data_IF_227519753806
#
_entry.id   IF_227519753806
#
_cell.length_a   1.000
_cell.length_b   1.000
_cell.length_c   1.000
_cell.angle_alpha   90.00
_cell.angle_beta   90.00
_cell.angle_gamma   90.00
#
_symmetry.space_group_name_H-M   'P 1'
#
loop_
_entity.id
_entity.type
_entity.pdbx_description
1 polymer ?
#
# COMPACT_ATOMS: atom_id res chain seq x y z
N UNK A 1 -41.93 -21.73 -1.87
CA UNK A 1 -40.75 -23.02 -0.56
C UNK A 1 -39.78 -22.36 -1.71
N UNK A 2 -39.75 -22.82 -3.11
CA UNK A 2 -39.04 -23.20 -4.31
C UNK A 2 -38.42 -21.01 -4.54
N UNK A 3 -39.46 -20.44 -4.43
CA UNK A 3 -39.53 -18.99 -4.93
C UNK A 3 -38.62 -18.04 -3.57
N UNK A 4 -38.95 -18.56 -2.42
CA UNK A 4 -38.11 -17.95 -0.97
C UNK A 4 -36.98 -18.29 -0.87
N UNK A 5 -36.75 -19.72 -1.40
CA UNK A 5 -34.92 -20.05 -1.66
C UNK A 5 -34.18 -19.24 -2.56
N UNK A 6 -34.81 -18.92 -3.87
CA UNK A 6 -34.52 -18.46 -5.11
C UNK A 6 -33.75 -16.44 -4.39
N UNK A 7 -35.37 -16.13 -4.12
CA UNK A 7 -34.87 -14.71 -2.70
C UNK A 7 -34.04 -14.33 -2.02
N UNK A 8 -33.46 -15.84 -1.22
CA UNK A 8 -32.27 -15.88 -0.28
C UNK A 8 -31.38 -16.15 -0.98
N UNK A 9 -31.07 -16.82 -1.95
CA UNK A 9 -29.27 -16.94 -2.96
C UNK A 9 -29.40 -16.04 -3.49
N UNK A 10 -30.59 -15.20 -4.60
CA UNK A 10 -30.32 -13.80 -4.69
C UNK A 10 -29.51 -12.85 -3.07
N UNK A 11 -29.79 -12.59 -2.46
CA UNK A 11 -30.27 -11.71 -1.23
C UNK A 11 -28.74 -12.06 -0.99
N UNK A 12 -28.00 -13.86 -0.48
CA UNK A 12 -26.13 -13.83 -0.50
C UNK A 12 -25.44 -13.50 -1.03
N UNK A 13 -25.94 -14.01 -2.44
CA UNK A 13 -24.98 -13.15 -3.55
C UNK A 13 -24.28 -12.20 -3.89
N UNK A 14 -25.38 -10.97 -3.41
CA UNK A 14 -25.41 -9.23 -2.93
C UNK A 14 -24.64 -9.41 -2.22
N UNK A 15 -24.59 -9.87 -0.75
CA UNK A 15 -23.87 -9.99 0.51
C UNK A 15 -22.69 -10.46 0.09
N UNK A 16 -22.28 -11.13 -0.89
CA UNK A 16 -20.74 -11.69 -1.25
C UNK A 16 -20.36 -10.49 -2.43
N UNK A 17 -20.68 -9.89 -3.14
CA UNK A 17 -20.69 -8.90 -3.83
C UNK A 17 -20.25 -7.75 -3.19
N UNK A 18 -21.31 -7.56 -1.87
CA UNK A 18 -20.48 -6.12 -1.52
C UNK A 18 -19.44 -6.57 -0.52
N UNK A 19 -19.19 -7.80 -0.50
CA UNK A 19 -17.99 -8.03 0.37
C UNK A 19 -16.64 -8.05 0.10
N UNK A 20 -16.82 -8.17 -1.37
CA UNK A 20 -15.97 -8.46 -2.69
C UNK A 20 -15.44 -7.10 -2.93
N UNK A 21 -16.35 -6.13 -2.88
CA UNK A 21 -16.45 -4.63 -3.46
C UNK A 21 -15.51 -3.90 -2.44
N UNK A 22 -15.82 -4.64 -0.70
CA UNK A 22 -15.15 -4.16 0.30
C UNK A 22 -13.51 -4.84 0.13
N UNK A 23 -13.63 -5.65 -0.34
CA UNK A 23 -12.27 -6.58 -0.45
C UNK A 23 -11.13 -5.53 -1.01
N UNK A 24 -11.74 -5.49 -2.60
CA UNK A 24 -11.54 -4.61 -3.06
C UNK A 24 -10.50 -3.30 -2.76
N UNK A 25 -11.97 -2.19 -2.51
CA UNK A 25 -11.55 -1.11 -2.00
C UNK A 25 -10.18 -0.98 -1.07
N UNK A 26 -10.56 -2.27 -0.19
CA UNK A 26 -9.40 -2.17 1.39
C UNK A 26 -8.15 -2.40 0.43
N UNK A 27 -8.07 -3.25 -0.34
CA UNK A 27 -6.72 -3.47 -1.31
C UNK A 27 -6.41 -2.61 -2.31
N UNK A 28 -7.15 -1.51 -2.85
CA UNK A 28 -6.78 -0.27 -3.29
C UNK A 28 -6.03 1.03 -2.51
N UNK A 29 -7.36 0.87 -1.57
CA UNK A 29 -6.40 1.77 -0.09
C UNK A 29 -4.96 1.87 0.63
N UNK A 30 -4.88 0.30 0.45
CA UNK A 30 -3.71 -0.71 0.68
C UNK A 30 -2.34 -0.01 0.18
N UNK A 31 -2.72 0.08 -1.02
CA UNK A 31 -1.87 0.02 -2.50
C UNK A 31 -1.45 1.76 -2.72
N UNK A 32 -2.41 2.34 -2.53
CA UNK A 32 -2.23 3.88 -2.54
C UNK A 32 -1.26 4.23 -1.32
N UNK A 33 -1.68 4.08 -0.28
CA UNK A 33 -0.64 4.28 1.03
C UNK A 33 0.32 3.74 0.77
N UNK A 34 0.42 2.56 0.37
CA UNK A 34 2.37 1.61 0.24
C UNK A 34 2.72 2.85 -0.94
N UNK A 35 2.00 2.84 -2.48
CA UNK A 35 2.83 3.66 -3.17
C UNK A 35 3.11 5.49 -2.83
N UNK A 36 2.34 5.68 -1.89
CA UNK A 36 2.51 7.21 -1.70
C UNK A 36 4.04 7.27 -0.40
N UNK A 37 4.06 5.80 0.56
CA UNK A 37 5.51 6.16 1.58
C UNK A 37 6.44 5.42 0.21
N UNK A 38 6.14 4.70 -0.76
CA UNK A 38 7.58 4.44 -1.64
C UNK A 38 8.06 5.77 -2.46
N UNK A 39 7.07 6.86 -3.07
CA UNK A 39 7.15 7.53 -3.51
C UNK A 39 8.48 8.97 -2.64
N UNK A 40 7.66 8.86 -1.39
CA UNK A 40 8.39 10.22 -0.47
C UNK A 40 9.44 9.20 0.51
N UNK A 41 9.11 8.37 0.64
CA UNK A 41 10.46 7.45 1.11
C UNK A 41 11.92 7.29 -0.16
N UNK A 42 12.18 7.70 -1.28
CA UNK A 42 12.60 7.44 -2.16
C UNK A 42 13.23 9.07 -2.41
N UNK A 43 12.24 10.45 -2.26
CA UNK A 43 12.86 11.31 -2.35
C UNK A 43 14.06 11.95 -1.20
N UNK A 44 13.11 11.39 -0.23
CA UNK A 44 13.85 11.63 1.12
C UNK A 44 15.35 11.17 1.45
N UNK A 45 15.51 9.90 0.36
CA UNK A 45 16.65 9.22 0.50
C UNK A 45 17.76 9.90 -0.53
N UNK A 46 16.98 10.48 -1.45
CA UNK A 46 17.78 11.12 -2.64
C UNK A 46 18.18 12.06 -2.25
N UNK A 47 17.11 13.13 -1.43
CA UNK A 47 17.69 14.46 -0.69
C UNK A 47 18.71 14.21 0.11
N UNK A 48 18.94 13.61 0.78
CA UNK A 48 20.09 13.01 1.96
C UNK A 48 21.58 12.54 0.98
N UNK A 49 21.02 12.03 0.13
CA UNK A 49 22.74 11.45 -0.75
C UNK A 49 22.99 12.97 -1.51
N UNK A 50 21.97 13.85 -2.13
CA UNK A 50 22.68 14.35 -2.88
C UNK A 50 22.86 15.82 -1.71
N UNK A 51 22.86 16.20 -0.10
CA UNK A 51 23.10 17.09 1.01
C UNK A 51 24.91 16.21 1.34
N UNK A 52 24.51 15.03 1.40
CA UNK A 52 26.09 14.65 1.81
C UNK A 52 26.69 14.23 0.75
N UNK A 53 26.69 14.07 -0.49
CA UNK A 53 28.00 14.53 -1.62
C UNK A 53 28.29 15.83 -1.76
N UNK A 54 27.23 16.65 -1.81
CA UNK A 54 27.43 18.45 -1.82
C UNK A 54 28.35 18.92 -0.28
N UNK A 55 28.07 18.49 0.59
CA UNK A 55 28.88 18.51 2.25
C UNK A 55 30.27 18.18 1.75
N UNK A 56 30.44 16.61 1.47
CA UNK A 56 31.69 16.27 0.75
C UNK A 56 32.90 17.04 -0.03
N UNK A 57 31.89 17.21 -1.49
CA UNK A 57 32.97 18.04 -2.36
C UNK A 57 33.23 19.78 -1.80
N UNK A 58 32.11 20.23 -1.26
CA UNK A 58 32.62 21.59 -0.53
C UNK A 58 34.08 21.10 0.35
N UNK A 59 33.93 20.57 1.59
CA UNK A 59 34.93 19.90 2.42
C UNK A 59 36.23 19.75 2.24
N UNK A 60 36.27 18.43 0.74
CA UNK A 60 37.42 17.39 0.21
C UNK A 60 38.12 18.26 -0.71
N UNK A 61 37.15 18.83 -2.10
CA UNK A 61 37.44 18.36 -3.10
C UNK A 61 37.44 20.06 -4.17
N UNK A 62 37.48 21.17 -3.48
CA UNK A 62 37.59 22.59 -4.23
C UNK A 62 38.71 23.05 -4.42
N UNK A 63 39.37 22.98 -5.42
CA UNK A 63 40.59 23.38 -6.45
C UNK A 63 40.20 24.99 -7.14
N UNK A 64 38.80 24.96 -7.26
CA UNK A 64 38.22 26.03 -7.94
C UNK A 64 37.57 26.88 -6.61
N UNK A 65 37.54 28.09 -6.61
CA UNK A 65 36.70 28.61 -5.48
C UNK A 65 35.21 29.09 -5.99
N UNK A 66 34.90 29.28 -7.10
CA UNK A 66 33.27 29.39 -7.69
C UNK A 66 32.82 28.11 -7.68
N UNK A 67 33.21 26.70 -7.81
CA UNK A 67 32.68 25.29 -7.47
C UNK A 67 32.36 25.50 -6.38
N UNK A 68 33.52 25.67 -5.04
CA UNK A 68 32.89 25.93 -3.41
C UNK A 68 31.80 26.51 -3.06
N UNK A 69 31.93 27.94 -3.62
CA UNK A 69 30.33 28.56 -3.57
C UNK A 69 28.87 27.69 -4.19
N UNK A 70 29.16 27.26 -5.48
CA UNK A 70 27.90 26.46 -6.03
C UNK A 70 27.18 25.44 -4.81
N UNK A 71 28.10 24.23 -4.01
CA UNK A 71 27.61 23.25 -3.28
C UNK A 71 27.25 23.94 -2.12
N UNK A 72 28.03 25.31 -1.60
CA UNK A 72 27.39 25.58 -0.49
C UNK A 72 26.00 26.48 -0.64
N UNK A 73 26.02 26.67 -1.64
CA UNK A 73 24.54 27.31 -1.70
C UNK A 73 23.45 26.05 -2.01
N UNK A 74 23.86 25.52 -2.45
CA UNK A 74 23.37 23.61 -2.96
C UNK A 74 22.88 23.33 -1.37
N UNK A 75 24.12 23.03 -0.53
CA UNK A 75 24.02 22.46 1.30
C UNK A 75 22.81 23.08 1.59
N UNK A 76 23.17 24.22 1.19
CA UNK A 76 21.87 25.26 2.16
C UNK A 76 20.22 25.45 1.73
N UNK A 77 20.33 25.09 0.34
CA UNK A 77 18.71 24.80 0.02
C UNK A 77 18.48 23.44 0.38
N UNK A 78 19.07 22.43 0.39
CA UNK A 78 18.93 20.98 0.29
C UNK A 78 18.20 20.98 1.94
N UNK A 79 18.82 21.87 2.95
CA UNK A 79 19.11 21.43 4.02
C UNK A 79 17.71 22.31 4.45
N UNK A 80 17.38 23.69 3.89
CA UNK A 80 15.67 24.12 4.21
C UNK A 80 15.20 22.60 3.67
N UNK A 81 15.06 22.52 2.63
CA UNK A 81 14.23 21.58 2.30
C UNK A 81 13.99 20.10 3.18
N UNK A 82 14.99 19.66 3.80
CA UNK A 82 14.98 19.00 4.66
C UNK A 82 14.50 19.50 6.23
N UNK A 83 14.68 20.75 6.39
CA UNK A 83 13.96 21.41 7.60
C UNK A 83 12.58 21.14 7.43
N UNK A 84 12.01 21.89 6.20
CA UNK A 84 10.71 22.44 6.01
C UNK A 84 10.12 21.04 6.07
N UNK A 85 10.24 19.70 5.53
CA UNK A 85 10.22 18.55 5.31
C UNK A 85 9.49 17.91 7.08
N UNK A 86 10.91 18.12 7.57
CA UNK A 86 10.30 17.54 8.68
C UNK A 86 9.72 18.60 9.52
N UNK A 87 9.46 19.91 9.76
CA UNK A 87 8.61 20.68 9.90
C UNK A 87 6.87 20.70 9.87
N UNK A 88 6.90 20.43 8.88
CA UNK A 88 5.97 19.51 8.08
C UNK A 88 4.88 18.98 8.65
N UNK A 89 6.02 17.82 8.81
CA UNK A 89 5.01 16.45 9.65
C UNK A 89 4.87 15.93 8.95
N UNK A 90 5.06 16.14 7.24
CA UNK A 90 5.00 14.70 6.43
C UNK A 90 5.44 13.59 6.96
N UNK A 91 6.60 13.31 6.90
CA UNK A 91 7.36 12.36 7.72
C UNK A 91 6.62 11.69 8.58
N UNK A 92 5.78 11.79 9.73
CA UNK A 92 4.70 11.57 11.14
C UNK A 92 3.70 10.92 9.75
N UNK A 93 2.90 11.84 9.02
CA UNK A 93 1.70 11.55 7.92
C UNK A 93 1.65 10.51 7.27
N UNK A 94 3.04 10.50 6.61
CA UNK A 94 3.07 10.11 5.10
C UNK A 94 3.76 8.83 5.26
N UNK A 95 4.61 8.46 6.78
CA UNK A 95 5.70 7.14 6.34
C UNK A 95 4.89 6.09 7.56
N UNK A 96 4.43 6.87 8.74
CA UNK A 96 4.07 5.99 9.75
C UNK A 96 2.83 5.43 9.82
N UNK A 97 1.49 5.95 9.07
CA UNK A 97 0.20 5.62 8.94
C UNK A 97 -0.23 4.53 8.02
N UNK A 98 0.83 3.78 6.78
CA UNK A 98 0.29 3.43 6.04
C UNK A 98 0.99 1.38 6.88
N UNK A 99 1.86 1.59 8.51
CA UNK A 99 2.07 0.49 8.73
C UNK A 99 1.26 0.37 9.80
N UNK A 100 -0.16 1.08 9.72
CA UNK A 100 -1.20 0.73 11.21
C UNK A 100 -2.02 0.31 10.37
N UNK A 101 -2.28 1.02 9.11
CA UNK A 101 -3.57 0.16 7.91
C UNK A 101 -3.85 -0.63 8.54
N UNK A 102 -3.37 -1.58 8.57
CA UNK A 102 -4.29 -3.35 8.90
C UNK A 102 -5.06 -3.03 10.22
N UNK A 103 -4.59 -2.74 11.38
CA UNK A 103 -4.85 -1.97 12.64
C UNK A 103 -5.76 -1.68 12.56
N UNK A 104 -5.64 -0.56 12.14
CA UNK A 104 -6.92 0.66 11.89
C UNK A 104 -8.50 0.22 11.53
N UNK A 105 -7.70 -0.27 10.20
CA UNK A 105 -9.33 -0.94 9.39
C UNK A 105 -9.89 -2.48 10.42
N UNK A 106 -8.84 -3.29 10.63
CA UNK A 106 -9.68 -4.28 11.68
C UNK A 106 -10.19 -3.63 12.61
N UNK A 107 -9.72 -3.03 12.91
CA UNK A 107 -10.90 -2.10 14.25
C UNK A 107 -12.14 -1.18 14.05
N UNK A 108 -12.35 -0.99 12.69
CA UNK A 108 -13.22 -0.45 12.10
C UNK A 108 -14.64 -1.67 11.55
N UNK A 109 -13.54 -2.42 11.03
CA UNK A 109 -14.81 -3.33 9.95
C UNK A 109 -14.84 -4.70 11.29
N UNK A 110 -14.56 -4.58 12.32
CA UNK A 110 -14.92 -5.13 13.28
C UNK A 110 -16.40 -5.50 13.49
N UNK A 111 -16.99 -4.66 13.11
CA UNK A 111 -18.69 -4.51 13.27
C UNK A 111 -19.25 -5.71 12.02
N UNK A 112 -18.80 -5.42 11.20
CA UNK A 112 -18.93 -6.52 9.85
C UNK A 112 -18.62 -8.28 10.84
N UNK A 113 -17.94 -8.25 11.64
CA UNK A 113 -17.58 -10.10 11.64
C UNK A 113 -16.54 -10.56 10.57
N UNK A 114 -15.80 -9.68 10.25
CA UNK A 114 -14.64 -9.67 9.10
C UNK A 114 -13.40 -9.43 9.57
N UNK A 115 -12.24 -10.19 9.39
CA UNK A 115 -10.66 -9.56 9.44
C UNK A 115 -9.98 -9.44 8.09
N UNK A 116 -9.56 -8.79 8.07
CA UNK A 116 -8.19 -8.12 6.91
C UNK A 116 -6.88 -9.22 7.08
N UNK A 117 -6.51 -9.86 6.59
CA UNK A 117 -5.68 -10.81 6.66
C UNK A 117 -4.62 -10.33 5.32
N UNK A 118 -3.00 -9.64 6.07
CA UNK A 118 -2.30 -9.39 4.84
C UNK A 118 -1.31 -10.49 4.08
N UNK A 119 -1.05 -11.00 3.29
CA UNK A 119 -0.86 -12.38 2.44
C UNK A 119 0.92 -12.16 2.85
N UNK A 120 1.67 -13.21 2.98
CA UNK A 120 3.31 -12.88 2.66
C UNK A 120 3.29 -13.10 1.18
N UNK A 121 3.91 -11.80 0.61
CA UNK A 121 4.87 -11.85 -0.25
C UNK A 121 6.59 -11.96 -0.34
N UNK A 122 6.98 -13.02 -1.00
CA UNK A 122 8.38 -12.86 -0.93
C UNK A 122 9.06 -11.67 -1.31
N UNK A 123 10.40 -11.79 -0.51
CA UNK A 123 11.18 -10.47 -1.04
C UNK A 123 11.73 -10.46 -2.18
N UNK A 124 11.71 -11.12 -3.33
CA UNK A 124 12.15 -11.06 -4.78
C UNK A 124 11.06 -10.26 -5.36
N UNK A 125 9.83 -10.91 -5.15
CA UNK A 125 8.35 -10.09 -5.64
C UNK A 125 9.16 -8.75 -4.82
N UNK A 126 8.56 -8.70 -3.93
CA UNK A 126 8.98 -7.29 -3.15
C UNK A 126 10.06 -6.36 -3.62
N UNK A 127 11.05 -6.62 -3.97
CA UNK A 127 12.56 -5.87 -4.73
C UNK A 127 11.80 -5.84 -6.18
N UNK A 128 11.37 -6.88 -7.24
CA UNK A 128 10.93 -6.19 -8.45
C UNK A 128 9.59 -5.57 -9.07
N UNK A 129 8.66 -5.80 -7.28
CA UNK A 129 7.28 -4.58 -7.41
C UNK A 129 8.13 -3.30 -6.97
N UNK A 130 9.31 -2.95 -6.33
CA UNK A 130 9.98 -1.80 -5.96
C UNK A 130 10.25 -0.95 -7.51
N UNK A 131 11.38 -1.68 -7.68
CA UNK A 131 11.90 -1.38 -9.45
C UNK A 131 10.94 -1.44 -10.13
N UNK A 132 9.74 -2.17 -10.18
CA UNK A 132 8.37 -1.86 -11.31
C UNK A 132 7.51 -0.62 -11.18
N UNK A 133 7.07 -0.76 -9.78
CA UNK A 133 6.49 0.73 -9.19
C UNK A 133 6.76 1.93 -9.61
N UNK A 134 7.98 2.25 -9.41
CA UNK A 134 8.82 3.24 -9.83
C UNK A 134 8.66 3.67 -11.61
N UNK A 135 8.14 2.58 -12.50
CA UNK A 135 8.03 2.80 -13.96
C UNK A 135 6.75 2.67 -14.42
N UNK A 136 6.33 2.16 -13.89
CA UNK A 136 4.57 1.35 -14.67
C UNK A 136 3.50 1.08 -13.69
N UNK A 137 2.58 2.09 -13.36
CA UNK A 137 1.43 2.24 -12.69
C UNK A 137 0.44 1.40 -12.60
N UNK A 138 1.34 -0.81 -12.19
CA UNK A 138 0.82 -1.37 -12.50
C UNK A 138 0.16 -1.83 -11.64
N UNK A 139 -1.69 -2.41 -12.03
CA UNK A 139 -2.46 -2.90 -11.16
C UNK A 139 -2.14 -4.45 -10.48
N UNK A 140 -1.35 -4.74 -9.86
CA UNK A 140 -1.14 -5.70 -8.97
C UNK A 140 -1.79 -5.80 -7.30
N UNK A 141 -2.92 -5.12 -7.18
CA UNK A 141 -3.68 -5.55 -6.56
C UNK A 141 -4.15 -7.13 -5.70
N UNK A 142 -3.31 -8.20 -6.58
CA UNK A 142 -4.04 -9.46 -6.30
C UNK A 142 -3.80 -10.14 -5.37
N UNK A 143 -2.31 -9.43 -4.69
CA UNK A 143 -1.68 -10.76 -3.47
C UNK A 143 -1.53 -9.84 -1.99
N UNK A 144 -2.27 -8.56 -1.86
CA UNK A 144 -1.66 -8.05 -0.38
C UNK A 144 -2.08 -8.24 0.29
N UNK A 145 -3.72 -8.32 0.50
CA UNK A 145 -4.61 -8.73 1.57
C UNK A 145 -6.14 -9.23 1.16
N UNK A 146 -6.67 -10.30 1.99
CA UNK A 146 -8.00 -11.31 1.79
C UNK A 146 -8.63 -10.90 3.41
N UNK A 147 -9.75 -11.00 2.88
CA UNK A 147 -10.74 -10.86 3.90
C UNK A 147 -11.10 -12.14 4.21
N UNK A 148 -11.56 -12.43 5.79
CA UNK A 148 -11.42 -13.56 6.06
C UNK A 148 -12.95 -13.45 7.34
N UNK A 149 -13.67 -14.30 6.61
CA UNK A 149 -14.96 -14.14 7.93
C UNK A 149 -14.54 -14.85 9.47
N UNK A 150 -15.27 -14.21 10.08
CA UNK A 150 -14.69 -14.54 11.66
C UNK A 150 -15.94 -15.73 11.75
N UNK A 151 -14.62 -16.95 12.25
CA UNK A 151 -15.67 -18.39 12.70
C UNK A 151 -16.30 -18.39 13.66
N UNK A 152 -16.90 -17.48 14.29
CA UNK A 152 -17.51 -17.82 15.64
C UNK A 152 -19.52 -17.13 15.06
N UNK A 153 -19.00 -16.25 14.16
CA UNK A 153 -20.19 -15.30 13.98
C UNK A 153 -21.32 -16.17 12.49
N UNK A 154 -20.20 -16.99 12.02
CA UNK A 154 -20.29 -17.82 10.59
C UNK A 154 -20.69 -19.24 10.32
N UNK A 155 -21.53 -19.64 9.82
CA UNK A 155 -21.51 -20.61 9.83
C UNK A 155 -20.39 -21.82 8.75
N UNK A 156 -19.38 -22.68 8.80
CA UNK A 156 -18.84 -23.39 8.17
C UNK A 156 -19.28 -23.37 6.68
N UNK A 157 -20.58 -23.95 6.15
CA UNK A 157 -21.35 -23.52 4.66
C UNK A 157 -20.66 -21.97 4.09
N UNK A 158 -21.39 -21.18 5.04
CA UNK A 158 -21.63 -19.49 4.60
C UNK A 158 -19.95 -19.73 4.23
N UNK A 159 -18.76 -19.84 5.11
CA UNK A 159 -17.44 -19.63 4.88
C UNK A 159 -17.04 -20.35 3.74
N UNK A 160 -17.05 -21.57 3.39
CA UNK A 160 -17.07 -22.85 2.30
C UNK A 160 -17.64 -21.90 1.22
N UNK A 161 -18.91 -21.10 1.00
CA UNK A 161 -19.58 -20.21 -0.31
C UNK A 161 -19.36 -18.65 -0.24
N UNK A 162 -18.32 -18.92 0.22
CA UNK A 162 -17.73 -17.22 0.33
C UNK A 162 -16.21 -17.71 -0.41
N UNK A 163 -15.54 -18.83 0.02
CA UNK A 163 -14.38 -18.64 -0.53
C UNK A 163 -14.55 -19.59 -1.51
N UNK A 164 -15.44 -20.28 -1.68
CA UNK A 164 -15.09 -20.90 -3.44
C UNK A 164 -15.82 -19.14 -5.04
N UNK A 165 -16.92 -18.63 -4.14
CA UNK A 165 -17.47 -17.65 -4.59
C UNK A 165 -16.06 -16.71 -5.07
N UNK A 166 -15.57 -16.21 -4.18
CA UNK A 166 -14.19 -15.73 -4.11
C UNK A 166 -13.46 -15.93 -5.09
N UNK A 167 -12.44 -17.49 -4.86
CA UNK A 167 -11.94 -17.86 -5.50
C UNK A 167 -12.16 -17.97 -7.03
N UNK A 168 -13.31 -18.15 -7.16
CA UNK A 168 -13.93 -17.76 -8.80
C UNK A 168 -13.75 -16.83 -9.30
N UNK A 169 -14.17 -15.55 -8.28
CA UNK A 169 -13.97 -14.08 -9.19
C UNK A 169 -12.22 -14.14 -9.51
N UNK A 170 -11.65 -14.22 -8.47
CA UNK A 170 -9.99 -14.26 -8.81
C UNK A 170 -9.57 -14.67 -9.64
N UNK A 171 -9.64 -15.66 -9.85
CA UNK A 171 -9.50 -16.63 -10.62
C UNK A 171 -9.74 -15.85 -12.17
N UNK A 172 -10.94 -15.84 -12.50
CA UNK A 172 -11.57 -15.17 -13.66
C UNK A 172 -10.52 -13.50 -13.79
N UNK A 173 -10.55 -12.81 -12.71
CA UNK A 173 -9.34 -11.65 -12.78
C UNK A 173 -7.93 -11.49 -13.04
N UNK A 174 -7.55 -12.88 -12.52
CA UNK A 174 -6.07 -13.08 -12.64
C UNK A 174 -6.03 -13.79 -14.10
N UNK A 175 -7.18 -14.21 -15.05
CA UNK A 175 -6.89 -14.65 -16.31
C UNK A 175 -7.18 -13.19 -17.19
N UNK A 176 -7.96 -12.25 -16.80
CA UNK A 176 -8.02 -11.20 -17.69
C UNK A 176 -6.79 -10.24 -17.14
N UNK A 177 -6.31 -10.31 -15.98
CA UNK A 177 -5.05 -9.25 -15.60
C UNK A 177 -3.72 -10.04 -16.60
N UNK A 178 -3.56 -11.17 -17.19
CA UNK A 178 -2.69 -11.67 -17.94
C UNK A 178 -2.72 -11.18 -19.57
#
# INVERSE_FOLDING_TARGET
KESEKEGDASATAQIFKNMLILEESLRQQYMQQQSLRLKYSIFLVVMVIIFSYSTYVSLFHSIYVLTNIVHQVISIIMLMTLLLFYLTGEYTRTISIPRKFLVTTNKGIRQLNVRLVKVKVPLKERIIGFIHLQLHNHRQGVDHARLVLNPRVFSTATREQWELYRNQFWGLESVRSR
#
